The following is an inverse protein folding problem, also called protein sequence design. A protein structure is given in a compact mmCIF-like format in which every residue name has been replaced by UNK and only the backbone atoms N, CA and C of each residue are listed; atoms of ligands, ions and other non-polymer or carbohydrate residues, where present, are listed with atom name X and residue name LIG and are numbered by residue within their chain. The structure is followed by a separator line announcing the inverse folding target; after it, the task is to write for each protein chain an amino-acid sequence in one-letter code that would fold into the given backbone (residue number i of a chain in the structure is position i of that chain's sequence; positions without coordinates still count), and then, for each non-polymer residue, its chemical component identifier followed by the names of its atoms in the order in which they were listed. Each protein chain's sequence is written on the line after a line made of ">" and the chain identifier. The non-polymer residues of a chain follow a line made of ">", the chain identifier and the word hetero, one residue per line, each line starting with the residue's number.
data_IF_424846692872
#
_entry.id   IF_424846692872
#
_cell.length_a   1.000
_cell.length_b   1.000
_cell.length_c   1.000
_cell.angle_alpha   90.00
_cell.angle_beta   90.00
_cell.angle_gamma   90.00
#
_symmetry.space_group_name_H-M   'P 1'
#
loop_
_entity.id
_entity.type
_entity.pdbx_description
1 polymer ?
#
# COMPACT_ATOMS: atom_id res chain seq x y z
N UNK A 1 -33.60 15.03 65.51
CA UNK A 1 -34.36 14.52 64.82
C UNK A 1 -33.98 14.54 63.38
N UNK A 2 -33.33 13.22 63.22
CA UNK A 2 -32.63 12.77 62.39
C UNK A 2 -33.23 12.60 60.45
N UNK A 3 -32.66 13.58 59.87
CA UNK A 3 -32.95 12.70 58.62
C UNK A 3 -31.55 12.40 57.13
N UNK A 4 -32.00 11.04 57.37
CA UNK A 4 -30.95 10.29 56.45
C UNK A 4 -30.97 10.64 55.28
N UNK A 5 -30.50 11.49 54.28
CA UNK A 5 -30.27 11.61 52.89
C UNK A 5 -29.68 10.07 52.60
N UNK A 6 -30.36 9.07 52.02
CA UNK A 6 -30.07 7.84 51.07
C UNK A 6 -29.08 8.45 49.54
N UNK A 7 -28.08 8.57 49.77
CA UNK A 7 -26.88 8.88 48.30
C UNK A 7 -27.38 7.52 47.31
N UNK A 8 -28.26 6.99 46.98
CA UNK A 8 -28.00 6.18 45.39
C UNK A 8 -27.09 6.59 44.43
N UNK A 9 -26.00 6.00 44.44
CA UNK A 9 -25.10 5.76 43.08
C UNK A 9 -25.72 4.96 42.09
N UNK A 10 -26.15 5.65 41.24
CA UNK A 10 -26.54 5.36 39.71
C UNK A 10 -25.54 5.22 39.18
N UNK A 11 -25.03 3.62 39.15
CA UNK A 11 -23.88 3.02 38.41
C UNK A 11 -24.43 2.90 36.82
N UNK A 12 -24.22 4.20 36.12
CA UNK A 12 -24.35 4.30 34.63
C UNK A 12 -23.40 3.08 34.10
N UNK A 13 -24.47 2.04 33.55
CA UNK A 13 -23.25 1.53 32.74
C UNK A 13 -22.58 1.98 31.97
N UNK A 14 -21.54 1.62 31.38
CA UNK A 14 -20.08 2.27 30.67
C UNK A 14 -21.27 2.04 29.01
N UNK A 15 -22.03 2.76 28.33
CA UNK A 15 -22.09 2.89 27.11
C UNK A 15 -20.70 2.67 25.82
N UNK A 16 -21.43 1.32 25.32
CA UNK A 16 -20.77 0.85 24.32
C UNK A 16 -20.32 2.37 23.52
N UNK A 17 -18.69 2.37 23.48
CA UNK A 17 -18.42 3.81 22.69
C UNK A 17 -18.40 2.88 21.27
N UNK A 18 -19.27 3.63 20.01
CA UNK A 18 -18.96 3.26 18.80
C UNK A 18 -17.90 3.69 18.58
N UNK A 19 -17.34 2.56 17.99
CA UNK A 19 -16.41 2.66 17.05
C UNK A 19 -16.02 3.44 15.71
N UNK A 20 -16.36 5.12 16.14
CA UNK A 20 -15.69 6.00 15.14
C UNK A 20 -14.40 5.59 14.81
N UNK A 21 -14.31 4.97 14.00
CA UNK A 21 -12.95 4.88 13.21
C UNK A 21 -12.20 6.26 13.38
N UNK A 22 -11.28 6.35 14.32
CA UNK A 22 -10.51 7.48 14.36
C UNK A 22 -9.72 7.81 12.56
N UNK A 23 -10.16 8.37 12.41
CA UNK A 23 -9.46 9.31 10.72
C UNK A 23 -8.39 9.18 11.74
N UNK A 24 -7.11 8.59 11.26
CA UNK A 24 -5.94 9.09 12.05
C UNK A 24 -5.40 10.00 11.26
N UNK A 25 -4.92 11.14 11.77
CA UNK A 25 -4.26 12.13 11.39
C UNK A 25 -3.31 11.28 10.48
N UNK A 26 -2.59 12.13 9.42
CA UNK A 26 -1.80 12.21 8.41
C UNK A 26 -0.84 12.25 9.18
N UNK A 27 0.13 11.53 8.68
CA UNK A 27 1.81 11.40 9.30
C UNK A 27 2.73 12.66 8.42
N UNK A 28 3.70 12.63 8.87
CA UNK A 28 4.72 14.12 8.52
C UNK A 28 4.73 12.93 6.73
N UNK A 29 5.48 13.68 5.57
CA UNK A 29 5.47 13.25 4.57
C UNK A 29 6.66 12.22 4.16
N UNK A 30 7.89 12.34 4.81
CA UNK A 30 8.83 11.59 4.88
C UNK A 30 8.25 10.27 5.75
N UNK A 31 7.45 10.14 6.30
CA UNK A 31 6.78 8.70 6.94
C UNK A 31 6.36 8.07 6.21
N UNK A 32 5.97 8.45 4.99
CA UNK A 32 5.31 7.01 3.60
C UNK A 32 6.31 7.18 2.74
N UNK A 33 6.23 5.56 2.59
CA UNK A 33 6.77 5.07 1.34
C UNK A 33 6.11 4.71 0.08
N UNK A 34 7.04 4.91 -0.70
CA UNK A 34 6.26 4.76 -2.38
C UNK A 34 6.53 3.08 -3.05
N UNK A 35 5.24 2.96 -3.52
CA UNK A 35 5.34 1.38 -4.00
C UNK A 35 5.50 1.89 -5.52
N UNK A 36 5.85 1.63 -6.52
CA UNK A 36 5.49 1.82 -8.20
C UNK A 36 5.77 0.35 -9.13
N UNK A 37 5.46 0.02 -9.73
CA UNK A 37 5.40 -1.04 -10.78
C UNK A 37 5.75 0.08 -12.40
N UNK A 38 5.89 1.49 -12.69
CA UNK A 38 5.33 1.76 -13.82
C UNK A 38 3.90 2.12 -14.57
N UNK A 39 2.81 1.15 -14.10
CA UNK A 39 1.91 1.84 -14.42
C UNK A 39 0.98 2.27 -13.52
N UNK A 40 1.34 1.87 -12.21
CA UNK A 40 0.46 2.65 -11.41
C UNK A 40 1.29 3.08 -9.75
N UNK A 41 1.11 3.42 -8.46
CA UNK A 41 1.80 3.71 -7.64
C UNK A 41 0.83 3.34 -6.50
N UNK A 42 1.74 2.85 -5.11
CA UNK A 42 0.76 2.93 -3.92
C UNK A 42 1.40 3.70 -2.90
N UNK A 43 1.07 4.34 -2.00
CA UNK A 43 1.67 4.82 -0.77
C UNK A 43 1.36 4.22 0.73
N UNK A 44 2.43 3.96 0.93
CA UNK A 44 2.37 3.24 2.42
C UNK A 44 2.44 3.91 3.52
N UNK A 45 2.16 4.04 4.42
CA UNK A 45 2.01 4.96 5.89
C UNK A 45 2.95 3.99 6.86
N UNK A 46 3.44 4.41 7.95
CA UNK A 46 4.08 3.88 8.85
C UNK A 46 3.66 2.68 9.67
N UNK A 47 1.96 3.11 9.49
CA UNK A 47 1.25 1.70 10.50
C UNK A 47 1.13 0.37 9.59
N UNK A 48 1.63 0.39 8.76
CA UNK A 48 1.56 -0.34 7.56
C UNK A 48 0.32 -0.98 6.99
N UNK A 49 -0.15 1.00 6.39
CA UNK A 49 -1.52 1.06 5.72
C UNK A 49 -1.16 2.01 4.36
N UNK A 50 -1.84 1.04 3.11
CA UNK A 50 -2.28 1.74 1.71
C UNK A 50 -2.96 2.68 2.27
N UNK A 51 -2.23 3.99 2.04
CA UNK A 51 -3.21 5.21 2.09
C UNK A 51 -3.63 6.16 0.62
N UNK A 52 -2.83 5.85 -0.18
CA UNK A 52 -3.07 6.03 -1.38
C UNK A 52 -2.64 4.92 -2.61
N UNK A 53 -3.89 4.70 -3.23
CA UNK A 53 -3.76 3.90 -5.10
C UNK A 53 -4.69 3.91 -5.79
N UNK A 54 -4.07 4.11 -7.13
CA UNK A 54 -5.03 4.58 -8.22
C UNK A 54 -4.82 3.20 -9.07
N UNK A 55 -6.19 2.77 -9.67
CA UNK A 55 -5.93 1.62 -9.97
C UNK A 55 -7.41 1.73 -11.87
N UNK A 56 -6.61 1.30 -12.95
CA UNK A 56 -5.91 0.52 -13.33
C UNK A 56 -4.53 1.13 -14.03
N UNK A 57 -4.61 2.18 -13.84
CA UNK A 57 -3.41 3.29 -13.83
C UNK A 57 -2.94 4.75 -13.39
N UNK A 58 -1.94 5.38 -13.59
CA UNK A 58 -1.29 6.19 -12.76
C UNK A 58 -2.93 7.70 -12.65
N UNK A 59 -3.18 7.85 -13.44
CA UNK A 59 -4.21 8.92 -13.74
C UNK A 59 -5.59 8.13 -13.41
N UNK A 60 -6.31 6.97 -13.24
CA UNK A 60 -7.58 6.31 -12.64
C UNK A 60 -8.06 6.86 -11.25
N UNK A 61 -9.31 6.65 -11.01
CA UNK A 61 -9.87 6.90 -9.83
C UNK A 61 -9.16 6.22 -8.41
N UNK A 62 -8.69 6.70 -7.50
CA UNK A 62 -8.24 6.37 -6.09
C UNK A 62 -9.08 5.20 -5.92
N UNK A 63 -8.57 4.26 -5.74
CA UNK A 63 -9.36 2.62 -5.00
C UNK A 63 -8.80 2.95 -3.44
N UNK A 64 -7.37 3.71 -2.77
CA UNK A 64 -7.27 3.83 -1.34
C UNK A 64 -7.36 5.30 -1.96
N UNK A 65 -7.98 5.82 -1.27
CA UNK A 65 -8.05 7.58 -0.66
C UNK A 65 -7.83 8.28 0.54
N UNK A 66 -7.68 7.20 1.37
CA UNK A 66 -7.47 7.80 3.52
C UNK A 66 -6.57 9.41 3.44
N UNK A 67 -5.39 8.98 2.31
CA UNK A 67 -4.14 10.06 2.21
C UNK A 67 -5.30 11.49 1.93
N UNK A 68 -6.07 11.51 1.52
CA UNK A 68 -6.51 12.79 0.90
C UNK A 68 -8.07 13.12 1.51
N UNK A 69 -8.53 12.15 3.06
CA UNK A 69 -9.55 12.09 3.26
C UNK A 69 -10.63 11.39 2.91
N UNK A 70 -10.48 11.02 2.00
CA UNK A 70 -11.65 9.54 1.25
C UNK A 70 -11.56 8.22 1.83
N UNK A 71 -12.69 7.77 1.89
CA UNK A 71 -12.45 6.48 1.97
C UNK A 71 -11.54 5.56 1.35
N UNK A 72 -11.17 3.97 2.26
CA UNK A 72 -10.63 3.10 1.38
C UNK A 72 -9.17 3.01 2.15
N UNK A 73 -9.32 1.62 2.54
CA UNK A 73 -7.67 1.54 3.29
C UNK A 73 -7.18 0.40 2.64
N UNK A 74 -6.02 -0.26 2.93
CA UNK A 74 -5.48 -1.75 2.81
C UNK A 74 -4.34 -1.78 4.39
N UNK A 75 -4.33 -2.12 5.41
CA UNK A 75 -3.89 -2.11 6.63
C UNK A 75 -3.24 -3.54 6.83
N UNK A 76 -2.24 -3.75 7.37
CA UNK A 76 -1.47 -4.31 8.04
C UNK A 76 -0.33 -4.48 9.23
N UNK A 77 -1.32 -3.91 10.78
CA UNK A 77 -0.73 -3.07 11.43
C UNK A 77 -0.65 -4.12 12.37
N UNK A 78 0.59 -4.04 13.57
CA UNK A 78 0.71 -4.96 14.92
C UNK A 78 -0.36 -4.71 15.56
N UNK A 79 -0.84 -5.38 16.46
CA UNK A 79 -2.00 -4.93 17.52
C UNK A 79 -1.37 -4.48 18.54
N UNK A 80 -0.05 -4.45 18.85
CA UNK A 80 0.68 -3.94 20.25
C UNK A 80 1.31 -2.82 19.69
N UNK A 81 1.52 -2.01 21.21
CA UNK A 81 2.58 -0.86 20.78
C UNK A 81 4.06 -1.20 20.02
N UNK A 82 4.42 -0.55 18.79
CA UNK A 82 5.64 -0.81 18.41
C UNK A 82 6.38 0.06 18.24
N UNK A 83 7.36 0.53 17.83
CA UNK A 83 8.72 1.13 17.35
C UNK A 83 8.81 1.50 15.74
N UNK A 84 8.10 1.88 14.90
CA UNK A 84 8.34 1.86 13.64
C UNK A 84 9.56 2.72 12.98
N UNK A 85 10.31 1.79 11.96
CA UNK A 85 10.84 1.94 10.80
C UNK A 85 11.12 1.14 9.33
N UNK A 86 11.39 1.95 8.42
CA UNK A 86 11.68 1.11 7.78
C UNK A 86 12.67 1.63 6.45
N UNK A 87 12.79 1.13 5.53
CA UNK A 87 14.08 1.04 4.32
C UNK A 87 13.40 0.23 2.95
N UNK A 88 14.15 0.96 2.21
CA UNK A 88 13.77 0.17 0.48
C UNK A 88 14.87 -0.58 0.20
N UNK A 89 14.33 -1.86 -0.05
CA UNK A 89 15.98 -2.61 -1.07
C UNK A 89 16.49 -2.02 -2.24
N UNK A 90 17.52 -2.32 -1.67
CA UNK A 90 18.75 -1.22 -2.93
C UNK A 90 18.51 -1.74 -4.17
N UNK A 91 18.48 -0.54 -4.70
CA UNK A 91 17.59 -0.13 -6.60
C UNK A 91 16.11 -0.73 -6.55
N UNK A 92 15.39 -0.72 -5.90
CA UNK A 92 13.73 -1.47 -6.24
C UNK A 92 13.24 -0.06 -5.13
N UNK A 93 11.75 -0.59 -6.09
CA UNK A 93 10.49 0.52 -5.00
C UNK A 93 9.82 -0.70 -4.01
N UNK A 94 11.04 -2.11 -3.42
CA UNK A 94 10.19 -2.98 -2.71
C UNK A 94 10.84 -2.26 -1.08
N UNK A 95 9.59 -1.96 -0.36
CA UNK A 95 10.09 -1.17 0.72
C UNK A 95 9.93 -2.46 2.25
N UNK A 96 10.85 -1.85 3.00
CA UNK A 96 10.40 -2.98 4.20
C UNK A 96 10.05 -2.41 5.61
N UNK A 97 8.34 -2.47 5.82
CA UNK A 97 7.93 -1.55 6.88
C UNK A 97 8.36 -2.75 8.18
N UNK A 98 9.47 -2.11 9.43
CA UNK A 98 9.36 -2.58 10.63
C UNK A 98 8.94 -2.14 11.99
N UNK A 99 8.30 -2.97 12.55
CA UNK A 99 8.06 -2.64 14.05
C UNK A 99 9.04 -3.58 14.83
N UNK A 100 9.03 -2.90 15.79
CA UNK A 100 10.00 -3.24 17.39
C UNK A 100 8.68 -3.68 18.53
N UNK A 101 8.47 -4.30 18.70
CA UNK A 101 7.57 -4.81 20.00
C UNK A 101 8.22 -5.36 21.18
N UNK A 102 7.46 -5.74 21.86
CA UNK A 102 7.75 -6.19 23.14
C UNK A 102 8.14 -7.52 23.23
N UNK A 103 7.60 -8.26 22.26
CA UNK A 103 7.79 -9.63 21.47
C UNK A 103 8.20 -9.86 20.74
N UNK A 104 9.06 -8.69 19.73
CA UNK A 104 9.87 -9.07 19.00
C UNK A 104 10.08 -8.38 18.10
N UNK A 105 10.70 -8.70 16.81
CA UNK A 105 10.41 -8.06 15.55
C UNK A 105 9.74 -8.37 14.12
N UNK A 106 8.93 -7.62 14.32
CA UNK A 106 7.49 -7.90 12.90
C UNK A 106 8.61 -7.35 11.40
N UNK A 107 8.14 -7.65 10.52
CA UNK A 107 8.87 -7.05 9.17
C UNK A 107 7.76 -7.53 8.41
N UNK A 108 7.22 -6.68 7.68
CA UNK A 108 6.07 -6.21 6.41
C UNK A 108 7.17 -6.07 4.87
N UNK A 109 7.16 -7.13 3.89
CA UNK A 109 7.82 -6.43 2.87
C UNK A 109 6.84 -6.46 1.89
N UNK A 110 7.06 -5.02 1.01
CA UNK A 110 5.75 -4.57 0.36
C UNK A 110 6.37 -4.25 -1.12
N UNK A 111 5.14 -4.45 -1.79
CA UNK A 111 5.95 -4.59 -3.30
C UNK A 111 3.99 -4.22 -4.21
N UNK A 112 4.80 -3.36 -5.06
CA UNK A 112 3.54 -3.81 -6.65
C UNK A 112 4.58 -4.61 -7.62
N UNK A 113 4.33 -5.61 -8.22
CA UNK A 113 4.69 -6.16 -8.99
C UNK A 113 5.33 -5.71 -10.37
N UNK A 114 6.96 -5.93 -10.14
CA UNK A 114 7.00 -5.16 -11.08
C UNK A 114 8.13 -5.92 -12.48
N UNK A 115 7.75 -5.93 -13.62
CA UNK A 115 6.88 -4.49 -14.29
C UNK A 115 5.32 -4.44 -14.12
N UNK A 116 4.81 -3.81 -14.19
CA UNK A 116 3.86 -3.76 -14.18
C UNK A 116 2.87 -3.86 -15.39
N UNK A 117 1.57 -4.85 -15.24
CA UNK A 117 0.62 -4.97 -16.15
C UNK A 117 -0.11 -4.07 -16.88
N UNK A 118 -0.74 -3.75 -18.08
CA UNK A 118 -1.40 -2.19 -17.88
C UNK A 118 -2.98 -2.69 -17.67
N UNK A 119 -2.99 -4.28 -17.63
CA UNK A 119 -4.69 -4.12 -17.39
C UNK A 119 -4.56 -5.05 -15.77
N UNK A 120 -3.21 -5.42 -15.46
CA UNK A 120 -3.69 -5.65 -14.11
C UNK A 120 -2.98 -5.41 -12.84
N UNK A 121 -2.86 -5.02 -11.83
CA UNK A 121 -1.94 -4.60 -10.31
C UNK A 121 -1.82 -6.34 -9.99
N UNK A 122 -1.08 -6.11 -9.40
CA UNK A 122 -0.53 -7.04 -8.35
C UNK A 122 0.00 -6.66 -7.01
N UNK A 123 -0.29 -6.41 -6.33
CA UNK A 123 0.22 -6.12 -5.16
C UNK A 123 0.67 -7.25 -4.18
N UNK A 124 1.78 -7.42 -3.53
CA UNK A 124 2.54 -8.20 -2.52
C UNK A 124 2.75 -7.84 -1.26
N UNK A 125 2.39 -8.52 -0.49
CA UNK A 125 2.48 -8.12 0.91
C UNK A 125 3.36 -9.42 1.57
N UNK A 126 4.45 -9.45 2.48
CA UNK A 126 4.97 -10.58 3.18
C UNK A 126 5.68 -10.50 4.40
N UNK A 127 4.20 -10.94 5.34
CA UNK A 127 4.87 -10.76 7.05
C UNK A 127 5.92 -11.64 7.30
N UNK A 128 6.96 -11.03 7.96
CA UNK A 128 7.94 -12.18 8.47
C UNK A 128 7.82 -11.94 10.46
N UNK A 129 8.34 -12.98 10.96
CA UNK A 129 8.43 -12.44 12.84
C UNK A 129 9.81 -13.18 13.75
N UNK A 130 10.26 -12.13 14.25
CA UNK A 130 11.68 -13.01 14.27
C UNK A 130 11.83 -12.16 15.90
N UNK A 131 11.85 -13.52 17.24
CA UNK A 131 12.25 -12.94 18.50
C UNK A 131 10.86 -13.72 19.00
N UNK A 132 9.55 -13.06 18.65
CA UNK A 132 7.92 -13.56 19.14
C UNK A 132 7.70 -13.58 17.71
N UNK A 133 6.03 -14.18 18.40
CA UNK A 133 5.20 -14.18 17.60
C UNK A 133 4.55 -12.63 16.73
N UNK A 134 4.50 -12.66 14.95
CA UNK A 134 4.20 -11.16 14.97
C UNK A 134 2.74 -11.80 14.90
N UNK A 135 1.69 -10.37 15.48
CA UNK A 135 0.16 -10.35 15.90
C UNK A 135 0.03 -9.22 14.93
N UNK A 136 -1.02 -9.38 14.00
CA UNK A 136 -1.60 -8.21 12.93
C UNK A 136 -2.92 -8.10 12.81
N UNK A 137 -3.58 -7.15 12.71
CA UNK A 137 -4.60 -7.18 12.40
C UNK A 137 -4.82 -6.59 11.03
N UNK A 138 -5.10 -7.31 10.04
CA UNK A 138 -5.18 -6.68 8.76
C UNK A 138 -6.48 -6.33 8.03
N UNK A 139 -6.78 -5.37 7.56
CA UNK A 139 -8.10 -4.65 7.05
C UNK A 139 -8.10 -4.32 5.76
N UNK A 140 -9.25 -4.87 4.62
CA UNK A 140 -9.20 -4.52 3.12
C UNK A 140 -10.41 -3.78 2.93
N UNK A 141 -10.44 -2.68 2.91
CA UNK A 141 -11.71 -2.14 2.33
C UNK A 141 -11.28 -0.89 1.25
N UNK A 142 -11.14 -1.61 0.05
CA UNK A 142 -11.12 -0.91 -1.24
C UNK A 142 -12.27 -0.13 -1.57
N UNK A 143 -12.31 1.18 -2.19
CA UNK A 143 -13.24 1.44 -2.79
C UNK A 143 -12.66 2.60 -3.87
N UNK A 144 -13.69 1.90 -4.84
CA UNK A 144 -13.87 2.75 -6.43
C UNK A 144 -14.09 4.45 -5.93
N UNK A 145 -14.00 4.79 -7.09
CA UNK A 145 -14.22 6.48 -7.50
C UNK A 145 -13.74 7.43 -6.16
N UNK A 146 -12.68 7.42 -5.46
CA UNK A 146 -11.97 8.40 -4.58
C UNK A 146 -13.02 8.10 -3.07
N UNK A 147 -13.57 6.59 -2.71
CA UNK A 147 -14.18 6.35 -1.45
C UNK A 147 -15.47 6.43 -1.73
N UNK A 148 -16.00 6.90 -2.84
CA UNK A 148 -17.26 6.72 -2.94
C UNK A 148 -18.62 5.45 -3.09
N UNK A 149 -17.53 4.13 -3.98
CA UNK A 149 -18.18 2.85 -4.06
C UNK A 149 -17.53 1.88 -3.70
N UNK A 150 -18.05 1.06 -2.93
CA UNK A 150 -17.73 0.48 -2.17
C UNK A 150 -17.84 -1.64 -2.99
N UNK A 151 -17.15 -2.33 -2.35
CA UNK A 151 -16.55 -3.51 -3.00
C UNK A 151 -18.14 -4.15 -2.71
N UNK A 152 -18.58 -4.59 -4.40
CA UNK A 152 -19.72 -5.99 -4.17
C UNK A 152 -18.62 -7.07 -4.90
N UNK A 153 -20.47 -7.83 -4.95
CA UNK A 153 -20.78 -9.20 -4.95
C UNK A 153 -19.11 -9.58 -5.11
N UNK A 154 -18.82 -9.59 -3.30
CA UNK A 154 -17.83 -10.29 -2.55
C UNK A 154 -18.27 -12.05 -2.07
N UNK A 155 -17.26 -12.80 -2.50
CA UNK A 155 -17.21 -13.87 -2.22
C UNK A 155 -16.25 -14.97 -2.45
N UNK A 156 -16.35 -15.77 -2.07
CA UNK A 156 -14.89 -17.00 -2.12
C UNK A 156 -15.24 -17.63 -3.60
N UNK A 157 -14.34 -17.72 -4.17
CA UNK A 157 -13.51 -18.44 -5.48
C UNK A 157 -13.43 -20.12 -5.30
N UNK A 158 -13.24 -20.53 -6.37
CA UNK A 158 -13.14 -22.34 -6.28
C UNK A 158 -11.51 -22.83 -5.83
N UNK A 159 -11.01 -21.22 -5.65
CA UNK A 159 -9.09 -21.72 -5.20
C UNK A 159 -9.39 -21.14 -3.20
N UNK A 160 -10.36 -20.63 -3.31
CA UNK A 160 -10.52 -20.03 -1.65
C UNK A 160 -10.22 -18.88 -1.02
N UNK A 161 -9.74 -18.01 -2.42
CA UNK A 161 -9.31 -16.81 -2.64
C UNK A 161 -10.97 -15.78 -2.40
N UNK A 162 -10.73 -14.17 -1.86
CA UNK A 162 -11.80 -13.57 -2.11
C UNK A 162 -11.89 -13.06 -3.04
N UNK A 163 -13.02 -12.82 -4.18
CA UNK A 163 -13.19 -12.60 -5.18
C UNK A 163 -14.43 -11.40 -5.02
N UNK A 164 -14.59 -10.24 -5.99
CA UNK A 164 -15.37 -9.28 -5.69
C UNK A 164 -15.39 -8.57 -7.34
N UNK A 165 -16.25 -7.26 -6.81
CA UNK A 165 -15.84 -6.30 -8.04
C UNK A 165 -15.81 -5.00 -7.10
N UNK A 166 -15.08 -4.02 -7.88
CA UNK A 166 -14.78 -2.65 -7.32
C UNK A 166 -14.84 -1.61 -8.39
N UNK A 167 -16.18 -0.84 -8.44
CA UNK A 167 -16.74 -0.56 -9.90
C UNK A 167 -16.67 -1.05 -10.79
N UNK A 168 -15.84 -0.89 -12.05
CA UNK A 168 -15.70 -2.07 -13.36
C UNK A 168 -14.32 -2.96 -12.84
N UNK A 169 -13.74 -2.61 -11.97
CA UNK A 169 -12.84 -3.79 -11.83
C UNK A 169 -12.69 -5.14 -11.24
N UNK A 170 -12.30 -6.11 -11.42
CA UNK A 170 -12.45 -7.19 -10.22
C UNK A 170 -11.50 -7.04 -9.51
N UNK A 171 -11.89 -7.71 -8.79
CA UNK A 171 -10.89 -8.22 -7.23
C UNK A 171 -10.53 -9.32 -6.38
N UNK A 172 -9.30 -9.77 -6.69
CA UNK A 172 -8.73 -11.01 -5.81
C UNK A 172 -7.53 -10.90 -4.86
N UNK A 173 -8.67 -11.66 -4.02
CA UNK A 173 -7.18 -11.01 -2.44
C UNK A 173 -6.74 -12.59 -2.11
N UNK A 174 -5.67 -12.88 -2.09
CA UNK A 174 -5.48 -14.70 -2.09
C UNK A 174 -3.67 -14.57 -1.20
N UNK A 175 -3.71 -15.50 -0.76
CA UNK A 175 -2.56 -15.88 0.08
C UNK A 175 -3.35 -17.00 1.11
N UNK A 176 -2.82 -16.66 2.60
CA UNK A 176 -3.12 -17.74 3.58
C UNK A 176 -4.35 -16.55 4.24
N UNK A 177 -5.23 -16.40 3.46
CA UNK A 177 -6.66 -15.70 4.06
C UNK A 177 -7.83 -16.25 3.81
N UNK A 178 -7.56 -17.84 4.54
CA UNK A 178 -8.88 -18.61 4.76
C UNK A 178 -9.75 -18.61 6.01
N UNK A 179 -8.75 -17.55 7.16
CA UNK A 179 -9.82 -16.84 8.54
C UNK A 179 -10.49 -15.72 8.38
N UNK A 180 -10.08 -14.67 7.02
CA UNK A 180 -10.52 -13.91 6.75
C UNK A 180 -12.06 -13.49 7.00
N UNK A 181 -12.72 -12.33 7.27
CA UNK A 181 -14.01 -12.47 7.55
C UNK A 181 -14.59 -11.35 6.75
N UNK A 182 -16.01 -10.98 6.40
CA UNK A 182 -16.45 -10.12 6.05
C UNK A 182 -17.17 -8.96 7.33
N UNK A 183 -16.53 -7.95 7.24
CA UNK A 183 -17.33 -7.15 8.04
C UNK A 183 -17.66 -5.86 7.74
N UNK A 184 -19.26 -5.38 8.66
CA UNK A 184 -19.36 -4.03 7.63
C UNK A 184 -19.34 -3.08 8.18
N UNK A 185 -18.79 -1.94 7.17
CA UNK A 185 -17.64 -0.92 6.97
C UNK A 185 -18.57 0.26 6.19
N UNK A 186 -19.03 1.14 7.06
CA UNK A 186 -20.28 2.29 6.65
C UNK A 186 -21.56 1.60 5.22
N UNK A 187 -21.42 2.09 4.02
CA UNK A 187 -22.14 1.97 3.10
C UNK A 187 -21.84 0.60 2.46
N UNK A 188 -20.55 0.16 2.80
CA UNK A 188 -20.17 -1.41 2.55
C UNK A 188 -20.00 -2.47 2.99
N UNK A 189 -18.60 -3.60 2.53
CA UNK A 189 -18.01 -4.42 3.23
C UNK A 189 -16.52 -4.14 2.97
N UNK A 190 -15.99 -4.69 4.59
CA UNK A 190 -14.18 -4.64 4.01
C UNK A 190 -13.61 -6.27 4.41
N UNK A 191 -12.77 -6.70 3.91
CA UNK A 191 -12.34 -8.32 4.80
C UNK A 191 -11.36 -7.49 5.73
N UNK A 192 -11.56 -8.70 7.02
CA UNK A 192 -10.71 -8.34 8.05
C UNK A 192 -10.58 -9.25 8.20
N UNK A 193 -8.67 -9.79 8.52
CA UNK A 193 -8.22 -10.68 9.00
C UNK A 193 -7.42 -10.41 10.28
N UNK A 194 -7.58 -11.56 11.26
CA UNK A 194 -6.43 -11.85 12.35
C UNK A 194 -5.03 -12.42 12.18
N UNK A 195 -4.25 -12.20 11.96
CA UNK A 195 -2.74 -12.65 11.61
C UNK A 195 -1.98 -12.89 12.82
N UNK A 196 -1.87 -14.58 12.90
CA UNK A 196 -0.82 -14.57 13.96
C UNK A 196 0.14 -15.16 12.90
N UNK A 197 1.90 -14.67 13.01
CA UNK A 197 2.95 -15.44 12.05
C UNK A 197 3.71 -15.83 13.25
N UNK A 198 3.82 -17.19 13.13
CA UNK A 198 4.89 -17.73 14.25
C UNK A 198 6.19 -17.09 13.76
N UNK A 199 7.29 -17.13 14.92
CA UNK A 199 9.05 -17.13 14.43
C UNK A 199 9.22 -18.00 13.23
N UNK A 200 10.08 -17.29 12.76
CA UNK A 200 10.72 -18.08 11.55
C UNK A 200 9.97 -18.53 10.45
N UNK A 201 8.48 -18.15 10.46
CA UNK A 201 7.01 -18.42 9.39
C UNK A 201 7.53 -17.11 8.65
N UNK A 202 6.88 -17.23 7.80
CA UNK A 202 6.48 -16.24 6.49
C UNK A 202 4.60 -16.01 6.29
N UNK A 203 4.16 -15.63 5.99
CA UNK A 203 3.18 -15.38 5.55
C UNK A 203 2.60 -14.03 4.26
N UNK A 204 2.68 -14.51 3.30
CA UNK A 204 2.25 -14.17 1.74
C UNK A 204 0.63 -13.49 1.87
N UNK A 205 0.42 -12.13 1.84
CA UNK A 205 -0.50 -11.45 0.97
C UNK A 205 -0.35 -11.32 -0.01
N UNK A 206 -1.75 -11.20 -1.27
CA UNK A 206 -1.39 -10.84 -2.54
C UNK A 206 -2.93 -10.48 -2.77
N UNK A 207 -2.96 -8.97 -3.40
CA UNK A 207 -4.23 -8.02 -3.72
C UNK A 207 -4.04 -7.92 -5.25
N UNK A 208 -5.27 -8.69 -6.27
CA UNK A 208 -5.00 -8.20 -7.61
C UNK A 208 -6.23 -7.61 -8.25
N UNK A 209 -6.10 -6.30 -8.83
CA UNK A 209 -6.79 -5.57 -9.43
C UNK A 209 -6.74 -5.74 -10.49
N UNK A 210 -8.27 -5.36 -12.13
CA UNK A 210 -7.70 -6.06 -13.08
C UNK A 210 -9.09 -5.21 -13.75
N UNK A 211 -9.05 -5.21 -15.18
CA UNK A 211 -9.68 -4.07 -15.46
C UNK A 211 -10.73 -5.47 -16.91
N UNK A 212 -10.17 -6.20 -16.21
CA UNK A 212 -10.48 -7.81 -17.15
C UNK A 212 -11.01 -8.95 -15.96
N UNK A 213 -11.88 -9.82 -16.71
CA UNK A 213 -11.80 -10.75 -15.63
C UNK A 213 -10.28 -11.42 -15.65
N UNK A 214 -10.33 -12.49 -14.36
CA UNK A 214 -9.44 -13.43 -14.48
C UNK A 214 -9.53 -14.60 -14.59
N UNK A 215 -8.59 -15.20 -16.10
CA UNK A 215 -8.91 -16.21 -16.59
C UNK A 215 -7.69 -17.42 -16.14
N UNK A 216 -6.88 -16.72 -15.61
CA UNK A 216 -5.56 -17.22 -15.10
C UNK A 216 -5.77 -17.63 -13.26
N UNK A 217 -4.97 -18.77 -12.83
CA UNK A 217 -4.71 -19.31 -11.36
C UNK A 217 -4.44 -17.91 -10.84
N UNK A 218 -4.75 -18.33 -9.30
CA UNK A 218 -3.99 -17.14 -8.27
C UNK A 218 -2.78 -16.76 -8.25
N UNK A 219 -2.06 -15.61 -8.16
CA UNK A 219 -0.48 -15.45 -8.28
C UNK A 219 -0.11 -16.27 -7.66
N UNK A 220 1.28 -16.74 -7.90
CA UNK A 220 2.33 -17.42 -6.89
C UNK A 220 2.72 -16.68 -6.53
N UNK A 221 3.09 -16.45 -4.68
CA UNK A 221 3.36 -15.23 -4.11
C UNK A 221 4.89 -15.40 -4.16
N UNK A 222 5.60 -16.62 -4.44
CA UNK A 222 7.00 -16.76 -4.30
C UNK A 222 7.72 -16.32 -5.26
N UNK A 223 6.84 -17.05 -6.62
CA UNK A 223 7.07 -16.55 -7.84
C UNK A 223 7.15 -15.35 -8.52
N UNK A 224 5.85 -14.58 -7.64
CA UNK A 224 5.89 -13.33 -8.41
C UNK A 224 6.79 -12.07 -7.72
N UNK A 225 7.47 -12.78 -5.84
CA UNK A 225 8.68 -11.70 -5.63
C UNK A 225 10.05 -12.27 -6.20
N UNK A 226 10.06 -13.42 -6.77
CA UNK A 226 11.27 -13.72 -7.36
C UNK A 226 11.02 -12.53 -8.67
N UNK A 227 10.32 -13.05 -9.12
CA UNK A 227 9.52 -12.33 -10.42
C UNK A 227 10.53 -10.47 -10.95
N UNK A 228 9.44 -9.82 -9.84
CA UNK A 228 9.74 -8.73 -8.91
C UNK A 228 11.37 -7.94 -8.90
N UNK A 229 12.13 -8.72 -8.01
CA UNK A 229 13.38 -8.62 -7.46
C UNK A 229 14.18 -8.94 -8.67
N UNK A 230 14.28 -9.60 -9.85
CA UNK A 230 14.96 -9.91 -10.82
C UNK A 230 14.52 -9.00 -11.73
N UNK A 231 13.94 -8.24 -11.86
CA UNK A 231 13.20 -7.24 -13.09
C UNK A 231 13.78 -5.96 -12.57
N UNK A 232 13.47 -5.61 -11.33
CA UNK A 232 14.23 -4.81 -10.37
C UNK A 232 15.73 -4.94 -10.87
N UNK A 233 16.55 -5.82 -10.16
CA UNK A 233 17.80 -6.00 -10.55
C UNK A 233 18.25 -5.88 -12.00
N UNK A 234 17.81 -5.82 -13.06
CA UNK A 234 17.77 -5.72 -15.01
C UNK A 234 17.62 -4.24 -14.30
N UNK A 235 16.63 -3.97 -14.24
CA UNK A 235 16.34 -2.26 -14.72
C UNK A 235 17.15 -1.22 -13.99
N UNK A 236 17.64 -1.79 -12.79
CA UNK A 236 18.41 -0.24 -12.24
C UNK A 236 19.84 -1.40 -12.37
N UNK A 237 20.38 -0.38 -13.12
CA UNK A 237 22.39 -0.47 -13.48
C UNK A 237 23.34 0.01 -12.10
N UNK A 238 24.50 -0.97 -12.28
CA UNK A 238 24.77 -0.95 -11.12
C UNK A 238 25.82 0.48 -11.60
N UNK A 239 24.96 1.64 -10.34
CA UNK A 239 25.79 2.94 -10.66
C UNK A 239 27.46 2.96 -9.63
N UNK A 240 28.20 2.05 -10.21
CA UNK A 240 29.82 2.46 -10.21
C UNK A 240 30.00 3.51 -10.21
N UNK A 241 30.79 4.26 -9.32
CA UNK A 241 31.76 5.43 -9.41
C UNK A 241 31.27 6.58 -9.41
N UNK A 242 30.17 6.92 -9.09
CA UNK A 242 29.47 7.45 -8.23
C UNK A 242 29.66 8.53 -6.46
N UNK A 243 29.60 9.22 -5.83
CA UNK A 243 29.77 9.38 -4.83
C UNK A 243 28.85 8.91 -3.60
N UNK A 244 27.90 9.35 -4.62
CA UNK A 244 26.16 8.60 -3.67
C UNK A 244 25.30 7.38 -4.60
N UNK A 245 26.23 6.75 -4.33
CA UNK A 245 25.99 5.48 -5.48
C UNK A 245 24.35 4.50 -5.05
N UNK A 246 24.33 4.57 -3.45
CA UNK A 246 23.41 3.94 -3.09
C UNK A 246 21.85 5.18 -3.53
N UNK A 247 22.02 6.67 -3.28
CA UNK A 247 21.43 7.14 -3.56
C UNK A 247 20.78 7.36 -4.74
N UNK A 248 21.69 7.53 -5.71
CA UNK A 248 21.52 7.25 -7.08
C UNK A 248 20.80 5.86 -7.73
N UNK A 249 21.19 4.96 -7.31
CA UNK A 249 20.55 3.86 -7.50
C UNK A 249 18.67 3.73 -7.21
N UNK A 250 18.42 4.71 -5.85
CA UNK A 250 17.62 4.43 -5.62
C UNK A 250 16.90 5.97 -5.68
N UNK A 251 17.62 6.81 -6.16
CA UNK A 251 16.23 7.75 -7.67
C UNK A 251 16.33 7.07 -8.89
N UNK A 252 17.28 6.42 -9.40
CA UNK A 252 17.18 5.43 -10.59
C UNK A 252 15.69 4.88 -10.82
N UNK A 253 15.35 3.83 -9.53
CA UNK A 253 14.35 2.80 -8.98
C UNK A 253 13.20 4.08 -9.09
N UNK A 254 13.13 5.20 -8.66
CA UNK A 254 11.94 5.98 -8.54
C UNK A 254 11.77 6.34 -9.43
N UNK A 255 12.34 7.01 -10.49
CA UNK A 255 11.80 7.35 -11.87
C UNK A 255 11.78 6.11 -13.00
N UNK A 256 12.10 5.10 -12.60
CA UNK A 256 11.71 3.72 -13.57
C UNK A 256 10.55 3.24 -13.11
N UNK A 257 10.05 3.57 -11.48
CA UNK A 257 8.74 3.17 -11.07
C UNK A 257 8.21 3.99 -11.50
N UNK A 258 7.98 5.17 -11.86
CA UNK A 258 7.03 6.49 -12.26
C UNK A 258 6.85 6.35 -13.97
N UNK A 259 7.90 5.49 -14.42
CA UNK A 259 7.70 5.74 -16.37
C UNK A 259 7.09 4.52 -16.54
N UNK A 260 6.37 4.24 -16.87
CA UNK A 260 5.04 3.51 -17.81
C UNK A 260 6.01 2.92 -18.82
N UNK A 261 5.06 1.66 -19.82
CA UNK A 261 5.35 0.63 -20.68
C UNK A 261 5.44 2.26 -22.04
N UNK A 262 4.19 2.83 -22.13
CA UNK A 262 4.48 3.87 -22.73
C UNK A 262 5.78 4.84 -23.29
N UNK A 263 6.62 4.87 -22.39
CA UNK A 263 7.73 6.05 -22.07
C UNK A 263 7.64 7.42 -21.32
N UNK A 264 6.32 7.44 -20.97
CA UNK A 264 5.61 8.74 -19.79
C UNK A 264 5.69 8.53 -18.72
N UNK A 265 6.90 9.32 -18.31
CA UNK A 265 6.64 9.58 -16.76
C UNK A 265 6.00 10.34 -16.35
N UNK A 266 5.32 10.18 -15.02
CA UNK A 266 4.24 10.90 -14.37
C UNK A 266 5.06 11.64 -13.22
N UNK A 267 4.48 12.82 -12.82
CA UNK A 267 5.55 13.71 -11.98
C UNK A 267 5.19 13.41 -10.27
N UNK A 268 4.58 12.64 -10.15
CA UNK A 268 4.34 12.19 -8.72
C UNK A 268 3.33 11.06 -9.25
N UNK A 269 2.88 10.34 -7.96
CA UNK A 269 2.44 9.39 -7.59
C UNK A 269 0.55 9.87 -7.17
N UNK A 270 0.41 11.56 -6.88
CA UNK A 270 -0.48 11.87 -6.09
C UNK A 270 -0.76 13.53 -6.17
N UNK A 271 -1.94 13.75 -6.02
CA UNK A 271 -1.90 15.43 -6.43
C UNK A 271 -1.33 16.14 -5.97
N UNK A 272 -1.12 17.72 -5.97
CA UNK A 272 -0.21 18.34 -5.40
C UNK A 272 -0.79 18.72 -3.88
N UNK A 273 0.12 19.34 -2.93
CA UNK A 273 -0.87 19.98 -1.79
C UNK A 273 -1.17 21.33 -2.42
N UNK A 274 -1.90 21.85 -1.82
CA UNK A 274 -1.88 23.39 -2.56
C UNK A 274 -1.17 24.31 -2.17
N UNK A 275 -0.66 25.15 -3.39
CA UNK A 275 0.06 26.12 -3.43
C UNK A 275 0.14 27.24 -2.42
N UNK A 276 -0.93 27.79 -1.67
CA UNK A 276 -0.89 28.09 0.09
C UNK A 276 -2.76 27.64 0.20
N UNK A 277 -2.37 28.05 1.53
CA UNK A 277 -3.58 27.68 2.34
C UNK A 277 -4.73 28.24 1.74
N UNK A 278 -5.82 27.93 1.75
CA UNK A 278 -7.02 28.74 1.33
C UNK A 278 -7.01 28.87 -0.06
N UNK A 279 -5.94 28.62 -1.07
CA UNK A 279 -6.01 29.02 -2.33
C UNK A 279 -6.79 28.36 -3.23
N UNK A 280 -6.97 26.96 -3.30
CA UNK A 280 -8.08 26.28 -3.91
C UNK A 280 -7.61 25.35 -5.01
N UNK A 281 -5.93 26.18 -4.93
CA UNK A 281 -5.05 25.42 -6.37
C UNK A 281 -3.98 24.52 -5.97
N UNK A 282 -4.73 23.01 -6.67
CA UNK A 282 -3.81 21.85 -6.36
C UNK A 282 -4.18 21.64 -8.18
N UNK A 283 -2.94 20.78 -7.93
CA UNK A 283 -2.18 20.32 -9.27
C UNK A 283 -2.38 18.84 -9.44
N UNK A 284 -3.04 17.92 -10.54
CA UNK A 284 -2.42 16.73 -10.40
C UNK A 284 -1.43 16.52 -10.77
N UNK A 285 -0.55 15.84 -10.72
CA UNK A 285 1.07 15.47 -10.66
C UNK A 285 1.02 13.73 -11.19
N UNK A 286 -0.11 13.00 -11.62
CA UNK A 286 -0.26 11.80 -11.85
C UNK A 286 0.13 11.47 -13.56
N UNK A 287 0.06 12.76 -14.02
CA UNK A 287 0.10 12.85 -15.41
C UNK A 287 2.04 13.26 -15.73
N UNK A 288 1.94 12.61 -16.67
CA UNK A 288 3.35 12.79 -17.78
C UNK A 288 3.57 14.61 -18.37
N UNK A 289 4.79 15.41 -17.63
CA UNK A 289 4.98 16.55 -17.62
C UNK A 289 6.26 16.63 -18.56
N UNK A 290 6.51 16.95 -20.31
CA UNK A 290 7.23 17.48 -20.93
C UNK A 290 8.51 17.82 -20.27
N UNK A 291 8.81 18.95 -19.57
CA UNK A 291 9.19 19.48 -18.79
C UNK A 291 10.26 18.57 -17.60
N UNK A 292 9.46 17.30 -17.02
CA UNK A 292 9.80 16.54 -16.51
C UNK A 292 10.50 15.54 -16.40
N UNK A 293 9.97 15.15 -18.07
CA UNK A 293 10.44 14.00 -18.54
C UNK A 293 11.68 14.10 -19.48
N UNK A 294 11.48 15.92 -20.00
CA UNK A 294 13.19 16.03 -20.94
C UNK A 294 14.45 15.96 -19.48
N UNK A 295 14.22 16.45 -18.73
CA UNK A 295 15.82 17.03 -17.64
C UNK A 295 16.44 15.45 -16.48
N UNK A 296 15.58 14.27 -16.72
CA UNK A 296 16.54 13.04 -16.83
C UNK A 296 17.15 12.68 -17.54
N UNK A 297 16.93 12.36 -19.09
CA UNK A 297 16.98 12.01 -19.87
C UNK A 297 18.36 12.69 -20.59
N UNK A 298 18.55 13.90 -19.68
CA UNK A 298 19.75 15.14 -20.29
C UNK A 298 20.85 14.51 -19.26
N UNK A 299 20.28 14.24 -18.17
CA UNK A 299 21.05 14.17 -17.23
C UNK A 299 22.03 12.67 -17.14
N UNK A 300 21.44 11.88 -17.74
CA UNK A 300 21.91 10.44 -17.68
C UNK A 300 22.34 9.57 -18.98
N UNK A 301 23.14 10.68 -19.80
CA UNK A 301 23.70 9.72 -21.08
C UNK A 301 25.06 9.61 -20.01
N UNK A 302 25.91 7.98 -20.24
CA UNK A 302 26.86 7.82 -19.78
C UNK A 302 28.04 8.35 -20.39
N UNK A 303 28.93 9.48 -20.61
CA UNK A 303 29.78 9.75 -21.57
C UNK A 303 30.47 8.32 -21.65
N UNK A 304 30.44 8.31 -22.97
CA UNK A 304 31.05 7.64 -23.57
C UNK A 304 32.77 7.85 -23.74
N UNK A 305 33.47 7.45 -22.85
CA UNK A 305 34.88 7.40 -22.44
C UNK A 305 35.17 6.82 -24.46
N UNK A 306 35.56 7.32 -24.99
CA UNK A 306 36.38 6.95 -26.18
C UNK A 306 37.82 6.58 -26.02
N UNK A 307 38.30 5.68 -25.60
CA UNK A 307 39.44 5.40 -25.31
C UNK A 307 40.04 6.03 -27.14
#
# INVERSE_FOLDING_TARGET
>A
MDSAARNRLDRAAPRAAGHQQDRAAPHALRDYALLADGERGAVVGPRGEIVWMCAPSWDSDAVFASLIGGEGAYTVTPEFRSVWGGYYEEGSLIWRGRWVTDEGVIECREALAFPGDAHRLVLLRSVTADGGPARLSVSLDPRAEFGRKALRALGRDDTGSWAGRLGDLYLRWSGDVGDARVLRAGRGSRLALHLVVPPGARHDLVLELSDQPFDEAQVDAAAAWRATETAWAQAVPPLGGVTAGRDARHAYAVLRGLTSSSGGMVAAATTSLPERAEAGRNYDYRYAWIRDSATPGRRWRPSARTR
#
